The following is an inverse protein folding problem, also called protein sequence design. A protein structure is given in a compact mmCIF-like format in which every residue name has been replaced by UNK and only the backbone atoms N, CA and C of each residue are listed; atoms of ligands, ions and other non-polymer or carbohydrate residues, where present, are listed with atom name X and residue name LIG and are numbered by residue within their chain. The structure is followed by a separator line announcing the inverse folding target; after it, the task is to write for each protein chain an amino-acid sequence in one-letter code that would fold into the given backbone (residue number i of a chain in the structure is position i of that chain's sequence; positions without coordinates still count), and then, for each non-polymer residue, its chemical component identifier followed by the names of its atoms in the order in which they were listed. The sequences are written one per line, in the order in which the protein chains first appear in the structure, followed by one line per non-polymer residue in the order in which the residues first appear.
data_IF_374032006829
#
_entry.id   IF_374032006829
#
_cell.length_a   1.000
_cell.length_b   1.000
_cell.length_c   1.000
_cell.angle_alpha   90.00
_cell.angle_beta   90.00
_cell.angle_gamma   90.00
#
_symmetry.space_group_name_H-M   'P 1'
#
loop_
_entity.id
_entity.type
_entity.pdbx_description
1 polymer ?
#
# COMPACT_ATOMS: atom_id res chain seq x y z
N UNK A 1 38.01 -2.95 -17.51
CA UNK A 1 37.67 -1.41 -17.46
C UNK A 1 36.37 -0.93 -16.89
N UNK A 2 36.27 -0.15 -15.26
CA UNK A 2 35.08 0.20 -14.24
C UNK A 2 35.12 1.30 -15.04
N UNK A 3 33.77 1.20 -15.85
CA UNK A 3 33.85 3.19 -15.78
C UNK A 3 33.03 3.68 -14.72
N UNK A 4 33.55 4.91 -14.45
CA UNK A 4 33.13 5.70 -13.74
C UNK A 4 31.87 6.50 -14.27
N UNK A 5 30.71 6.31 -13.06
CA UNK A 5 29.20 6.90 -12.99
C UNK A 5 29.33 8.48 -13.52
N UNK A 6 28.83 9.02 -14.63
CA UNK A 6 28.91 10.35 -14.65
C UNK A 6 27.68 10.56 -14.44
N UNK A 7 26.83 12.01 -14.04
CA UNK A 7 25.88 12.70 -13.81
C UNK A 7 26.10 13.53 -14.77
N UNK A 8 24.55 13.47 -15.79
CA UNK A 8 24.03 14.34 -16.78
C UNK A 8 22.76 15.15 -16.00
N UNK A 9 22.67 16.03 -16.79
CA UNK A 9 21.24 17.02 -16.62
C UNK A 9 21.27 17.71 -17.84
N UNK A 10 19.93 17.72 -18.01
CA UNK A 10 19.56 18.43 -19.13
C UNK A 10 18.70 20.06 -18.87
N UNK A 11 18.95 20.99 -19.70
CA UNK A 11 18.44 22.37 -19.18
C UNK A 11 18.23 22.97 -20.16
N UNK A 12 16.61 23.56 -20.22
CA UNK A 12 16.36 24.34 -21.20
C UNK A 12 16.10 25.80 -20.99
N UNK A 13 16.65 26.45 -21.39
CA UNK A 13 17.06 28.19 -21.22
C UNK A 13 16.06 28.63 -22.32
N UNK A 14 15.27 29.51 -21.69
CA UNK A 14 14.09 30.50 -22.40
C UNK A 14 14.84 31.70 -22.78
N UNK A 15 15.89 32.19 -21.52
CA UNK A 15 16.46 33.29 -22.31
C UNK A 15 18.57 33.04 -22.51
N UNK A 16 18.97 33.67 -23.77
CA UNK A 16 20.28 33.26 -24.52
C UNK A 16 21.17 33.93 -23.10
N UNK A 17 21.37 35.13 -22.27
CA UNK A 17 22.13 35.93 -21.31
C UNK A 17 21.95 34.58 -19.89
N UNK A 18 21.22 33.93 -19.89
CA UNK A 18 21.01 33.31 -18.01
C UNK A 18 22.14 31.34 -19.10
N UNK A 19 22.17 31.27 -20.19
CA UNK A 19 22.61 30.52 -21.12
C UNK A 19 24.45 30.50 -20.64
N UNK A 20 24.78 32.43 -21.08
CA UNK A 20 26.42 32.35 -21.31
C UNK A 20 26.69 32.59 -19.86
N UNK A 21 26.07 33.11 -18.56
CA UNK A 21 26.16 33.32 -17.49
C UNK A 21 26.40 31.88 -16.57
N UNK A 22 25.90 30.94 -17.05
CA UNK A 22 26.00 29.66 -16.62
C UNK A 22 26.92 29.19 -17.02
N UNK A 23 27.16 29.01 -18.73
CA UNK A 23 28.46 28.47 -19.17
C UNK A 23 29.71 28.85 -18.50
N UNK A 24 30.25 30.85 -18.44
CA UNK A 24 31.14 31.20 -18.12
C UNK A 24 31.29 30.63 -16.84
N UNK A 25 30.96 30.11 -15.67
CA UNK A 25 30.55 29.98 -14.26
C UNK A 25 31.14 28.32 -13.89
N UNK A 26 30.33 27.37 -14.49
CA UNK A 26 30.34 26.18 -14.69
C UNK A 26 31.17 25.30 -15.59
N UNK A 27 31.61 25.80 -16.72
CA UNK A 27 32.38 25.47 -17.82
C UNK A 27 33.57 24.73 -17.35
N UNK A 28 34.24 23.60 -17.03
CA UNK A 28 35.16 23.09 -16.42
C UNK A 28 35.40 23.37 -15.07
N UNK A 29 34.48 23.54 -14.03
CA UNK A 29 34.20 23.77 -12.90
C UNK A 29 34.31 22.24 -12.02
N UNK A 30 35.52 22.03 -11.52
CA UNK A 30 35.54 21.07 -10.60
C UNK A 30 34.78 21.01 -9.20
N UNK A 31 33.79 19.74 -9.47
CA UNK A 31 33.70 18.91 -8.09
C UNK A 31 34.51 17.89 -7.85
N UNK A 32 33.87 17.71 -6.35
CA UNK A 32 34.72 17.08 -5.39
C UNK A 32 33.29 16.38 -4.76
N UNK A 33 33.57 14.84 -4.69
CA UNK A 33 32.64 13.99 -4.11
C UNK A 33 33.04 13.47 -2.78
N UNK A 34 32.10 13.29 -1.71
CA UNK A 34 32.23 13.18 -0.56
C UNK A 34 33.84 11.79 -0.40
N UNK A 35 34.00 11.12 -1.08
CA UNK A 35 35.36 10.60 -1.43
C UNK A 35 36.63 11.08 -1.50
N UNK A 36 36.57 12.07 -1.86
CA UNK A 36 37.47 13.10 -2.69
C UNK A 36 37.48 12.92 -3.78
N UNK A 37 36.73 12.45 -4.55
CA UNK A 37 37.14 12.59 -6.34
C UNK A 37 36.41 13.07 -6.77
N UNK A 38 37.39 13.86 -7.82
CA UNK A 38 37.21 15.17 -8.64
C UNK A 38 36.51 14.51 -10.00
N UNK A 39 35.93 15.36 -10.45
CA UNK A 39 35.18 15.49 -11.33
C UNK A 39 34.72 16.99 -12.33
N UNK A 40 35.17 17.02 -13.70
CA UNK A 40 35.09 18.11 -14.20
C UNK A 40 33.84 18.41 -15.11
N UNK A 41 32.93 19.42 -14.66
CA UNK A 41 31.75 19.46 -15.28
C UNK A 41 32.14 20.04 -17.25
N UNK A 42 31.49 19.51 -17.98
CA UNK A 42 31.32 19.90 -19.40
C UNK A 42 30.27 20.22 -19.73
N UNK A 43 29.64 21.14 -20.64
CA UNK A 43 28.52 21.50 -20.96
C UNK A 43 28.75 21.35 -22.34
N UNK A 44 27.95 20.62 -23.32
CA UNK A 44 27.19 20.39 -24.34
C UNK A 44 25.84 20.81 -24.95
N UNK A 45 26.02 20.79 -25.76
CA UNK A 45 24.38 21.25 -26.58
C UNK A 45 23.79 19.86 -26.35
N UNK A 46 22.94 19.70 -26.26
CA UNK A 46 21.63 18.06 -26.12
C UNK A 46 21.93 17.33 -27.42
N UNK A 47 22.26 16.36 -27.40
CA UNK A 47 22.23 15.28 -28.34
C UNK A 47 20.41 15.24 -29.44
N UNK A 48 19.48 15.65 -28.40
CA UNK A 48 18.11 15.36 -29.02
C UNK A 48 17.87 17.17 -28.30
N UNK A 49 17.85 17.68 -28.84
CA UNK A 49 17.17 19.43 -28.41
C UNK A 49 15.70 19.57 -28.39
N UNK A 50 14.80 18.36 -28.93
CA UNK A 50 13.20 19.09 -28.51
C UNK A 50 13.19 19.10 -26.96
N UNK A 51 12.50 20.07 -26.57
CA UNK A 51 11.60 19.56 -25.43
C UNK A 51 10.77 18.51 -25.39
N UNK A 52 10.71 17.97 -24.08
CA UNK A 52 9.43 16.95 -23.92
C UNK A 52 8.14 17.94 -23.71
N UNK A 53 6.81 17.73 -24.21
CA UNK A 53 5.95 18.48 -24.40
C UNK A 53 5.67 18.18 -22.95
N UNK A 54 4.57 19.10 -22.57
CA UNK A 54 3.55 18.33 -21.49
C UNK A 54 2.95 17.41 -21.61
N UNK A 55 2.89 15.90 -21.04
CA UNK A 55 2.36 15.49 -21.38
C UNK A 55 0.17 15.94 -21.38
N UNK A 56 -0.29 15.32 -22.29
CA UNK A 56 -1.50 15.96 -22.26
C UNK A 56 -2.08 15.09 -20.99
N UNK A 57 -2.45 15.59 -19.95
CA UNK A 57 -3.64 14.97 -18.82
C UNK A 57 -4.31 14.46 -19.25
N UNK A 58 -4.56 13.04 -18.40
CA UNK A 58 -6.01 12.27 -19.25
C UNK A 58 -7.15 12.67 -18.45
N UNK A 59 -8.15 12.77 -19.81
CA UNK A 59 -9.33 13.60 -19.08
C UNK A 59 -9.93 12.91 -18.08
N UNK A 60 -9.78 11.67 -17.62
CA UNK A 60 -10.21 10.40 -16.48
C UNK A 60 -9.33 10.90 -15.73
N UNK A 61 -8.00 11.68 -15.76
CA UNK A 61 -7.28 12.00 -14.42
C UNK A 61 -8.14 12.13 -13.30
N UNK A 62 -8.17 11.85 -11.96
CA UNK A 62 -8.85 12.14 -10.78
C UNK A 62 -10.51 11.39 -10.66
N UNK A 63 -10.61 11.10 -11.93
CA UNK A 63 -12.93 10.57 -11.81
C UNK A 63 -12.42 9.74 -11.18
N UNK A 64 -11.79 8.69 -10.83
CA UNK A 64 -12.16 7.33 -10.28
C UNK A 64 -13.08 7.17 -8.71
N UNK A 65 -12.99 8.75 -7.76
CA UNK A 65 -13.93 8.77 -6.91
C UNK A 65 -15.82 8.35 -7.62
N UNK A 66 -16.09 9.00 -8.94
CA UNK A 66 -17.31 8.92 -9.32
C UNK A 66 -17.11 7.75 -10.11
N UNK A 67 -16.61 6.93 -10.02
CA UNK A 67 -16.58 5.67 -10.80
C UNK A 67 -17.90 4.46 -9.94
N UNK A 68 -18.81 4.22 -10.43
CA UNK A 68 -19.78 3.33 -10.21
C UNK A 68 -19.61 2.12 -9.53
N UNK A 69 -18.34 1.72 -9.85
CA UNK A 69 -17.53 0.19 -9.40
C UNK A 69 -17.08 0.56 -7.93
N UNK A 70 -16.10 1.94 -8.18
CA UNK A 70 -15.55 2.19 -6.80
C UNK A 70 -16.43 2.51 -5.17
N UNK A 71 -17.18 3.43 -6.14
CA UNK A 71 -18.28 3.76 -4.82
C UNK A 71 -19.33 2.58 -4.53
N UNK A 72 -19.59 1.42 -5.04
CA UNK A 72 -20.30 0.12 -4.92
C UNK A 72 -19.26 -1.04 -3.94
N UNK A 73 -17.99 -0.69 -4.26
CA UNK A 73 -16.89 -1.21 -3.44
C UNK A 73 -16.77 -0.18 -2.21
N UNK A 74 -16.29 1.03 -1.90
CA UNK A 74 -16.58 1.60 -0.77
C UNK A 74 -17.75 1.19 0.16
N UNK A 75 -19.12 1.02 -0.71
CA UNK A 75 -20.28 0.73 0.43
C UNK A 75 -20.24 -0.32 0.89
N UNK A 76 -19.73 -1.51 -0.32
CA UNK A 76 -19.35 -3.00 0.55
C UNK A 76 -18.41 -2.49 1.54
N UNK A 77 -17.13 -2.03 1.47
CA UNK A 77 -16.51 -1.95 2.47
C UNK A 77 -16.75 -1.87 3.80
N UNK A 78 -17.46 -0.31 3.62
CA UNK A 78 -18.20 0.15 5.10
C UNK A 78 -19.39 -1.02 5.96
N UNK A 79 -19.89 -1.62 5.12
CA UNK A 79 -21.13 -2.53 5.43
C UNK A 79 -20.44 -4.14 6.21
N UNK A 80 -19.27 -4.34 5.55
CA UNK A 80 -18.37 -5.30 6.22
C UNK A 80 -17.94 -5.12 7.27
N UNK A 81 -17.45 -3.67 7.70
CA UNK A 81 -16.76 -3.05 8.82
C UNK A 81 -17.43 -2.91 10.10
N UNK A 82 -19.36 -2.37 9.32
CA UNK A 82 -20.31 -2.48 10.04
C UNK A 82 -20.88 -3.71 10.96
N UNK A 83 -20.74 -5.10 9.74
CA UNK A 83 -21.25 -6.11 10.31
C UNK A 83 -20.40 -6.69 11.68
N UNK A 84 -21.04 -5.99 12.59
CA UNK A 84 -20.71 -6.97 14.09
C UNK A 84 -20.58 -8.83 14.02
N UNK A 85 -19.34 -8.87 13.86
CA UNK A 85 -19.01 -9.94 13.94
C UNK A 85 -19.29 -10.61 15.30
N UNK A 86 -19.68 -11.62 15.61
CA UNK A 86 -19.98 -12.63 16.59
C UNK A 86 -19.10 -12.59 17.15
N UNK A 87 -18.22 -12.34 18.48
CA UNK A 87 -16.94 -12.75 18.99
C UNK A 87 -16.98 -13.81 19.24
N UNK A 88 -15.67 -14.51 18.79
CA UNK A 88 -15.08 -16.36 18.64
C UNK A 88 -15.55 -16.52 20.20
N UNK A 89 -15.41 -15.96 21.58
CA UNK A 89 -15.95 -16.22 22.77
C UNK A 89 -17.58 -16.14 23.17
N UNK A 90 -18.30 -15.53 22.19
CA UNK A 90 -19.35 -15.84 22.06
C UNK A 90 -20.23 -17.17 21.36
N UNK A 91 -19.23 -17.72 20.16
CA UNK A 91 -19.39 -18.64 19.92
C UNK A 91 -19.12 -20.15 20.52
N UNK A 92 -18.12 -19.78 21.24
CA UNK A 92 -17.63 -20.28 22.03
C UNK A 92 -18.77 -20.97 23.32
N UNK A 93 -19.15 -20.00 23.58
CA UNK A 93 -20.39 -20.17 25.32
C UNK A 93 -21.36 -20.57 24.52
N UNK A 94 -22.03 -21.09 23.56
CA UNK A 94 -23.14 -21.21 22.87
C UNK A 94 -22.89 -22.98 22.72
N UNK A 95 -21.64 -22.99 22.31
CA UNK A 95 -21.58 -24.46 22.38
C UNK A 95 -21.67 -25.30 23.39
N UNK A 96 -20.58 -24.61 24.55
CA UNK A 96 -20.72 -25.03 25.56
C UNK A 96 -21.86 -25.15 26.38
N UNK A 97 -23.00 -24.20 26.52
CA UNK A 97 -24.19 -23.91 27.10
C UNK A 97 -25.03 -25.29 25.93
N UNK A 98 -24.98 -25.68 24.76
CA UNK A 98 -25.77 -26.82 23.98
C UNK A 98 -25.33 -27.86 24.74
N UNK A 99 -24.08 -27.63 24.85
CA UNK A 99 -23.02 -29.43 25.25
C UNK A 99 -24.01 -29.66 27.04
N UNK A 100 -23.78 -28.73 27.85
CA UNK A 100 -24.18 -28.47 28.95
C UNK A 100 -25.90 -28.92 28.95
N UNK A 101 -26.35 -28.38 28.55
CA UNK A 101 -28.29 -28.48 28.16
C UNK A 101 -28.27 -29.90 28.20
N UNK A 102 -27.72 -30.45 26.49
CA UNK A 102 -27.88 -31.98 26.23
C UNK A 102 -27.28 -32.70 27.28
N UNK A 103 -25.79 -32.53 27.98
CA UNK A 103 -25.66 -33.67 29.16
C UNK A 103 -26.74 -33.45 31.03
N UNK A 104 -27.49 -32.66 30.94
CA UNK A 104 -27.82 -32.35 31.82
C UNK A 104 -29.44 -32.99 31.32
N UNK A 105 -29.97 -33.02 29.84
CA UNK A 105 -31.00 -34.32 29.70
C UNK A 105 -30.69 -35.19 30.22
N UNK A 106 -29.42 -36.07 29.43
CA UNK A 106 -28.93 -37.04 29.61
C UNK A 106 -29.35 -37.73 30.61
N UNK A 107 -29.00 -37.01 31.92
CA UNK A 107 -28.45 -37.41 33.78
C UNK A 107 -29.80 -36.99 34.16
N UNK A 108 -30.81 -36.51 33.78
CA UNK A 108 -32.17 -36.08 34.55
C UNK A 108 -33.26 -37.83 33.82
N UNK A 109 -32.53 -38.27 32.56
CA UNK A 109 -33.10 -39.46 32.22
C UNK A 109 -32.63 -41.18 32.81
N UNK A 110 -31.76 -40.05 33.32
CA UNK A 110 -30.65 -41.71 34.35
C UNK A 110 -31.30 -41.59 35.79
N UNK A 111 -32.18 -41.24 36.10
CA UNK A 111 -32.42 -41.44 37.64
C UNK A 111 -33.66 -41.91 38.15
N UNK A 112 -34.70 -42.29 37.04
CA UNK A 112 -35.94 -43.27 37.69
C UNK A 112 -36.05 -44.72 37.00
N UNK A 113 -35.21 -45.21 38.01
CA UNK A 113 -34.92 -46.68 37.53
C UNK A 113 -34.19 -47.56 38.09
N UNK A 114 -34.33 -47.93 39.59
CA UNK A 114 -33.92 -48.67 40.26
C UNK A 114 -33.47 -48.89 41.72
N UNK A 115 -35.06 -49.32 41.80
CA UNK A 115 -35.18 -50.23 43.36
C UNK A 115 -36.47 -51.23 42.93
N UNK A 116 -35.27 -52.98 42.73
CA UNK A 116 -36.43 -53.96 42.89
C UNK A 116 -36.29 -54.70 44.12
N UNK A 117 -37.56 -55.08 45.28
CA UNK A 117 -37.67 -55.69 46.37
C UNK A 117 -37.06 -57.05 46.02
N UNK A 118 -35.92 -58.09 46.59
CA UNK A 118 -36.05 -59.09 46.93
C UNK A 118 -36.11 -59.48 48.58
N UNK A 119 -37.43 -60.14 48.81
CA UNK A 119 -37.44 -60.64 50.55
C UNK A 119 -37.88 -62.19 49.96
N UNK A 120 -36.88 -62.57 50.77
CA UNK A 120 -37.36 -64.31 51.35
C UNK A 120 -37.97 -64.25 52.52
#
# INVERSE_FOLDING_TARGET
NKRVPTTTAYLHFSNEEALFSLFSKLDGHKFIDAKGREYRALIEYAPYQKIPRKKVIDKREGTIEKDPDFIAFQEKLESELNVKVESAEAWLERREQEAMAAKALLSAEGENGAVVQEGV
#
